data_IF_769717422651
#
_entry.id   IF_769717422651
#
_cell.length_a   1.000
_cell.length_b   1.000
_cell.length_c   1.000
_cell.angle_alpha   90.00
_cell.angle_beta   90.00
_cell.angle_gamma   90.00
#
_symmetry.space_group_name_H-M   'P 1'
#
loop_
_entity.id
_entity.type
_entity.pdbx_description
1 polymer ?
#
# COMPACT_ATOMS: atom_id res chain seq x y z
N UNK A 1 -2.86 20.74 25.63
CA UNK A 1 -2.79 20.32 24.64
C UNK A 1 -3.10 20.38 24.08
N UNK A 2 -3.09 20.58 25.10
CA UNK A 2 -3.11 20.42 24.54
C UNK A 2 -3.23 20.74 23.81
N UNK A 3 -2.98 20.75 24.31
CA UNK A 3 -3.20 21.16 24.18
C UNK A 3 -3.36 20.69 23.70
N UNK A 4 -3.77 20.83 23.65
CA UNK A 4 -3.53 20.64 23.41
C UNK A 4 -3.22 20.48 22.44
N UNK A 5 -3.61 21.07 23.56
CA UNK A 5 -3.77 20.31 22.89
C UNK A 5 -3.99 20.06 22.02
N UNK A 6 -4.10 20.79 23.28
CA UNK A 6 -3.99 19.98 23.06
C UNK A 6 -4.25 20.10 22.11
N UNK A 7 -4.18 19.45 21.93
CA UNK A 7 -4.37 19.20 21.51
C UNK A 7 -4.62 18.64 20.91
N UNK A 8 -5.30 19.09 21.66
CA UNK A 8 -5.05 18.12 20.97
C UNK A 8 -5.15 17.85 19.88
N UNK A 9 -5.89 18.28 20.28
CA UNK A 9 -5.91 17.55 20.08
C UNK A 9 -6.04 16.94 19.48
N UNK A 10 -6.25 17.59 20.20
CA UNK A 10 -6.43 15.90 19.27
C UNK A 10 -7.29 15.51 19.27
N UNK A 11 -7.46 16.01 19.67
CA UNK A 11 -6.84 15.11 18.95
C UNK A 11 -7.54 14.16 19.12
N UNK A 12 -7.62 14.79 19.76
CA UNK A 12 -7.08 13.81 19.90
C UNK A 12 -7.38 13.69 19.37
N UNK A 13 -7.13 13.76 19.87
CA UNK A 13 -6.72 12.49 19.57
C UNK A 13 -6.62 12.64 19.36
N UNK A 14 -6.42 12.35 19.57
CA UNK A 14 -5.96 12.01 18.92
C UNK A 14 -5.55 11.40 18.75
N UNK A 15 -5.20 12.03 19.88
CA UNK A 15 -4.78 11.56 19.15
C UNK A 15 -4.50 11.39 19.19
N UNK A 16 -4.64 11.77 19.62
CA UNK A 16 -3.64 11.12 19.81
C UNK A 16 -3.30 10.94 19.34
N UNK A 17 -3.45 11.21 19.59
CA UNK A 17 -2.82 10.56 19.47
C UNK A 17 -2.60 10.71 18.94
N UNK A 18 -2.12 11.45 19.38
CA UNK A 18 -1.31 11.41 18.33
C UNK A 18 -0.58 11.85 18.93
N UNK A 19 -0.92 12.27 18.88
CA UNK A 19 0.18 12.26 18.76
C UNK A 19 0.19 11.32 18.46
N UNK A 20 0.32 11.63 18.68
CA UNK A 20 1.78 10.56 19.29
C UNK A 20 1.79 10.36 18.49
N UNK A 21 2.43 9.92 17.13
CA UNK A 21 3.23 8.90 16.22
C UNK A 21 4.54 9.64 15.44
N UNK A 22 4.44 11.16 15.26
CA UNK A 22 5.63 11.49 14.70
C UNK A 22 6.98 11.72 15.20
N UNK A 23 6.40 11.45 16.28
CA UNK A 23 7.74 11.31 17.00
C UNK A 23 8.70 9.82 16.70
N UNK A 24 8.01 8.99 16.16
CA UNK A 24 8.95 8.15 15.73
C UNK A 24 9.56 8.13 14.66
N UNK A 25 9.28 9.15 13.72
CA UNK A 25 10.27 9.48 12.49
C UNK A 25 9.35 8.52 11.59
N UNK A 26 8.43 8.37 11.47
CA UNK A 26 7.68 7.33 10.00
C UNK A 26 6.83 8.40 9.31
N UNK A 27 7.07 8.15 8.12
CA UNK A 27 6.25 8.38 7.28
C UNK A 27 4.54 8.57 7.40
N UNK A 28 4.09 9.54 7.40
CA UNK A 28 2.73 9.42 7.82
C UNK A 28 1.37 8.57 7.01
N UNK A 29 2.12 8.29 5.12
CA UNK A 29 1.98 7.56 4.70
C UNK A 29 1.90 6.23 4.71
N UNK A 30 3.15 5.98 5.80
CA UNK A 30 3.03 4.49 6.14
C UNK A 30 1.83 3.68 7.09
N UNK A 31 0.93 4.44 7.85
CA UNK A 31 0.08 4.29 8.75
C UNK A 31 -1.37 4.14 8.01
N UNK A 32 -1.70 2.51 8.31
CA UNK A 32 -2.56 1.85 7.10
C UNK A 32 -4.17 2.04 8.33
N UNK A 33 -5.30 2.39 7.75
CA UNK A 33 -6.91 2.44 7.98
C UNK A 33 -6.75 0.73 8.08
N UNK A 34 -7.95 0.64 9.05
CA UNK A 34 -8.55 -0.74 8.82
C UNK A 34 -8.50 -1.51 7.44
N UNK A 35 -9.16 -0.53 6.42
CA UNK A 35 -9.74 -0.55 4.91
C UNK A 35 -8.51 -1.21 4.67
N UNK A 36 -7.22 -0.22 4.26
CA UNK A 36 -6.36 -0.71 3.85
C UNK A 36 -5.54 -1.86 4.14
N UNK A 37 -5.53 -2.36 5.81
CA UNK A 37 -5.32 -3.37 5.85
C UNK A 37 -5.59 -5.20 5.74
N UNK A 38 -6.92 -4.77 5.45
CA UNK A 38 -7.82 -5.81 4.98
C UNK A 38 -7.61 -5.58 3.74
N UNK A 39 -7.57 -4.93 2.75
CA UNK A 39 -7.25 -4.63 1.51
C UNK A 39 -5.53 -5.70 0.91
N UNK A 40 -4.78 -5.12 1.97
CA UNK A 40 -3.50 -5.89 1.77
C UNK A 40 -3.54 -7.50 1.89
N UNK A 41 -4.42 -7.76 2.97
CA UNK A 41 -4.54 -9.23 3.45
C UNK A 41 -5.31 -10.09 2.47
N UNK A 42 -5.99 -9.65 1.48
CA UNK A 42 -7.03 -10.16 0.93
C UNK A 42 -6.41 -10.45 -0.66
N UNK A 43 -4.89 -8.99 -0.91
CA UNK A 43 -4.58 -9.27 -2.09
C UNK A 43 -3.09 -10.21 -1.73
N UNK A 44 -2.67 -10.41 -0.80
CA UNK A 44 -1.82 -11.03 -0.43
C UNK A 44 -1.98 -12.39 -0.88
N UNK A 45 -3.63 -12.66 -0.44
CA UNK A 45 -4.33 -14.43 -1.06
C UNK A 45 -4.34 -14.11 -2.45
N UNK A 46 -4.55 -13.32 -3.10
CA UNK A 46 -5.15 -13.15 -4.28
C UNK A 46 -4.33 -12.31 -5.01
N UNK A 47 -3.30 -12.25 -5.62
CA UNK A 47 -2.14 -11.30 -5.78
C UNK A 47 -2.56 -11.78 -7.32
N UNK A 48 -3.14 -12.80 -8.04
CA UNK A 48 -3.48 -12.95 -9.56
C UNK A 48 -4.64 -11.98 -9.81
N UNK A 49 -5.42 -11.40 -9.07
CA UNK A 49 -6.34 -10.18 -8.78
C UNK A 49 -5.80 -9.03 -9.51
N UNK A 50 -4.42 -8.69 -8.53
CA UNK A 50 -3.44 -7.47 -9.01
C UNK A 50 -3.55 -7.47 -10.74
N UNK A 51 -2.70 -8.28 -10.79
CA UNK A 51 -2.32 -8.66 -12.24
C UNK A 51 -1.77 -10.72 -12.80
N UNK A 52 -2.47 -10.99 -13.66
CA UNK A 52 -2.23 -12.34 -13.89
C UNK A 52 -0.99 -13.14 -14.03
N UNK A 53 -0.83 -13.79 -13.20
CA UNK A 53 0.70 -14.64 -13.26
C UNK A 53 1.34 -13.86 -12.04
N UNK A 54 0.88 -13.21 -11.38
CA UNK A 54 1.37 -12.57 -10.05
C UNK A 54 1.70 -13.60 -9.26
N UNK A 55 3.14 -13.71 -8.11
CA UNK A 55 2.66 -14.04 -6.88
C UNK A 55 3.68 -13.95 -5.98
N UNK A 56 3.24 -14.08 -4.49
CA UNK A 56 3.86 -13.34 -3.06
C UNK A 56 4.78 -13.97 -3.15
N UNK A 57 5.59 -13.07 -2.98
CA UNK A 57 7.02 -13.25 -1.83
C UNK A 57 6.65 -13.35 -0.73
N UNK A 58 6.55 -12.16 -0.14
CA UNK A 58 6.38 -11.50 1.56
C UNK A 58 5.75 -10.27 1.62
N UNK A 59 4.72 -10.03 2.80
CA UNK A 59 4.33 -8.83 3.22
C UNK A 59 5.16 -8.29 3.95
N UNK A 60 4.69 -7.54 3.67
CA UNK A 60 5.60 -6.27 4.58
C UNK A 60 6.52 -6.20 4.30
N UNK A 61 7.34 -6.17 3.13
CA UNK A 61 9.29 -6.34 2.97
C UNK A 61 9.63 -5.56 3.60
N UNK A 62 10.85 -5.15 4.43
CA UNK A 62 11.63 -4.28 4.69
C UNK A 62 12.10 -3.64 3.99
N UNK A 63 12.07 -2.13 4.34
CA UNK A 63 13.09 -1.41 4.02
C UNK A 63 13.64 -0.14 4.97
N UNK A 64 14.63 0.63 4.56
CA UNK A 64 15.08 1.75 6.00
C UNK A 64 14.03 2.96 5.58
N UNK A 65 12.84 2.88 4.97
CA UNK A 65 12.13 3.94 5.39
C UNK A 65 10.73 3.54 5.75
N UNK A 66 10.79 1.88 5.84
CA UNK A 66 9.26 1.41 6.14
C UNK A 66 9.03 0.60 5.34
N UNK A 67 8.25 -0.42 5.50
CA UNK A 67 7.71 -1.50 5.38
C UNK A 67 6.85 -1.64 3.68
N UNK A 68 7.28 -2.30 2.64
CA UNK A 68 6.18 -1.98 1.69
C UNK A 68 5.27 -2.96 1.88
N UNK A 69 4.17 -2.87 1.30
CA UNK A 69 2.98 -3.62 1.79
C UNK A 69 3.33 -5.06 1.24
N UNK A 70 3.61 -5.47 -0.25
CA UNK A 70 3.54 -6.30 -0.60
C UNK A 70 4.82 -6.28 -1.61
N UNK A 71 5.73 -7.13 -1.43
CA UNK A 71 6.84 -7.95 -2.52
C UNK A 71 6.36 -9.13 -3.10
N UNK A 72 6.25 -9.02 -4.97
CA UNK A 72 5.51 -10.14 -5.57
C UNK A 72 6.59 -10.00 -6.63
N UNK A 73 6.18 -11.42 -7.66
CA UNK A 73 6.52 -11.68 -8.96
C UNK A 73 5.94 -12.08 -9.82
N UNK A 74 6.24 -11.74 -10.82
CA UNK A 74 5.75 -12.00 -11.94
C UNK A 74 5.77 -13.17 -12.69
N UNK A 75 5.03 -13.54 -13.94
CA UNK A 75 5.56 -14.27 -14.53
C UNK A 75 6.90 -15.18 -15.20
N UNK A 76 7.34 -13.96 -15.23
CA UNK A 76 8.86 -13.62 -16.03
C UNK A 76 9.74 -13.94 -14.93
N UNK A 77 9.65 -13.76 -13.66
CA UNK A 77 10.41 -14.14 -12.38
C UNK A 77 10.92 -12.32 -12.12
N UNK A 78 10.48 -11.70 -12.70
CA UNK A 78 10.69 -9.88 -11.79
C UNK A 78 9.84 -9.79 -10.94
N UNK A 79 10.66 -8.68 -10.39
CA UNK A 79 10.09 -8.26 -8.72
C UNK A 79 8.96 -7.49 -9.21
N UNK A 80 7.74 -7.37 -8.37
CA UNK A 80 7.35 -6.44 -8.55
C UNK A 80 6.82 -5.61 -6.98
N UNK A 81 6.81 -4.51 -6.23
CA UNK A 81 6.53 -3.70 -5.27
C UNK A 81 5.10 -3.31 -5.39
N UNK A 82 3.86 -3.98 -4.64
CA UNK A 82 2.91 -3.25 -4.56
C UNK A 82 2.29 -2.59 -3.23
N UNK A 83 1.70 -1.13 -3.32
CA UNK A 83 1.55 -0.27 -2.56
C UNK A 83 0.04 -0.40 -2.18
N UNK A 84 -0.85 -0.91 -1.28
CA UNK A 84 -2.30 -0.58 -1.21
C UNK A 84 -2.91 0.55 -0.35
N UNK A 85 -3.84 1.29 -1.26
CA UNK A 85 -4.09 2.17 -0.01
C UNK A 85 -5.36 2.29 -1.11
N UNK A 86 -6.76 2.69 0.31
CA UNK A 86 -7.81 2.99 -0.23
C UNK A 86 -8.16 3.99 -1.47
N UNK A 87 -7.41 4.93 -1.43
CA UNK A 87 -7.47 5.72 -2.63
C UNK A 87 -5.89 6.37 -3.05
N UNK A 88 -5.79 6.38 -4.00
CA UNK A 88 -4.85 6.33 -5.21
C UNK A 88 -4.33 8.15 -5.22
N UNK A 89 -3.75 8.39 -4.56
CA UNK A 89 -3.25 9.64 -4.47
C UNK A 89 -1.47 9.70 -4.78
N UNK A 90 -1.62 11.26 -4.94
CA UNK A 90 -0.16 11.74 -5.24
C UNK A 90 0.94 11.04 -4.37
N UNK A 91 0.54 11.45 -3.17
CA UNK A 91 1.05 10.78 -1.82
C UNK A 91 1.69 9.16 -2.05
N UNK A 92 0.63 8.49 -2.21
CA UNK A 92 1.00 7.43 -2.75
C UNK A 92 1.73 6.68 -3.40
N UNK A 93 1.69 7.46 -4.84
CA UNK A 93 3.16 7.57 -6.09
C UNK A 93 4.35 7.13 -5.12
N UNK A 94 4.65 9.08 -4.51
CA UNK A 94 5.47 9.37 -4.14
C UNK A 94 5.96 8.33 -3.06
N UNK A 95 5.47 7.91 -1.95
CA UNK A 95 6.13 7.40 -1.60
C UNK A 95 6.40 5.45 -2.27
N UNK A 96 6.14 5.04 -2.81
CA UNK A 96 6.19 4.02 -3.48
C UNK A 96 7.43 4.37 -4.59
N UNK A 97 7.43 5.24 -5.36
CA UNK A 97 8.79 6.29 -6.04
C UNK A 97 9.94 5.58 -4.65
N UNK A 98 9.65 6.17 -3.70
CA UNK A 98 10.77 6.51 -2.64
C UNK A 98 11.34 4.82 -2.02
N UNK A 99 9.96 3.84 -2.07
CA UNK A 99 10.51 2.71 -1.82
C UNK A 99 11.30 2.02 -2.87
N UNK A 100 11.17 2.27 -4.36
CA UNK A 100 11.65 1.42 -4.93
C UNK A 100 13.01 2.20 -5.34
N UNK A 101 13.14 3.15 -4.71
CA UNK A 101 14.99 3.99 -4.92
C UNK A 101 15.68 2.72 -3.65
N UNK A 102 14.57 2.92 -2.82
CA UNK A 102 15.67 2.48 -1.82
C UNK A 102 15.81 0.62 -2.19
N UNK A 103 15.04 -0.52 -2.71
CA UNK A 103 14.88 -1.61 -3.35
C UNK A 103 15.76 -1.80 -4.06
N UNK A 104 16.19 -1.00 -5.25
CA UNK A 104 16.99 -1.38 -6.54
C UNK A 104 18.12 -1.83 -6.16
N UNK A 105 18.79 -1.25 -5.33
CA UNK A 105 20.20 -1.82 -4.90
C UNK A 105 20.47 -3.17 -4.59
N UNK A 106 19.35 -4.14 -4.29
CA UNK A 106 19.12 -5.45 -4.13
C UNK A 106 17.89 -5.84 -5.12
N UNK A 107 17.33 -5.16 -5.42
CA UNK A 107 16.61 -5.93 -6.73
C UNK A 107 16.14 -4.52 -8.07
N UNK A 108 17.01 -4.69 -8.51
CA UNK A 108 17.71 -4.02 -9.69
C UNK A 108 16.30 -3.51 -10.48
N UNK A 109 16.06 -4.51 -11.03
CA UNK A 109 14.68 -3.97 -12.00
C UNK A 109 13.56 -4.24 -11.29
N UNK A 110 12.98 -3.98 -10.14
CA UNK A 110 12.17 -4.34 -9.46
C UNK A 110 10.99 -3.36 -10.29
N UNK A 111 9.33 -3.33 -10.26
CA UNK A 111 8.56 -2.34 -10.75
C UNK A 111 7.79 -2.09 -9.70
N UNK A 112 7.03 -1.05 -10.05
CA UNK A 112 5.91 -0.35 -8.84
C UNK A 112 4.57 -0.41 -8.97
N UNK A 113 3.67 -1.15 -8.46
CA UNK A 113 2.36 -0.80 -8.47
C UNK A 113 1.69 -0.65 -7.53
N UNK A 114 1.09 0.27 -7.78
CA UNK A 114 -0.19 1.29 -6.72
C UNK A 114 -1.64 0.63 -7.20
N UNK A 115 -1.84 -0.37 -6.02
CA UNK A 115 -3.48 -1.08 -6.36
C UNK A 115 -3.99 -0.06 -5.37
N UNK A 116 -5.65 0.02 -5.62
CA UNK A 116 -6.58 1.19 -4.71
C UNK A 116 -7.50 0.87 -4.99
N UNK A 117 -8.69 1.23 -4.24
CA UNK A 117 -10.16 1.47 -4.85
C UNK A 117 -10.75 2.33 -5.90
N UNK A 118 -9.96 3.27 -5.83
CA UNK A 118 -9.96 4.69 -6.44
C UNK A 118 -8.91 5.41 -6.81
N UNK A 119 -8.95 6.03 -8.03
CA UNK A 119 -7.53 7.04 -7.85
C UNK A 119 -8.39 8.59 -8.48
N UNK A 120 -7.55 9.26 -8.20
CA UNK A 120 -7.38 10.83 -8.17
C UNK A 120 -6.40 11.10 -9.64
N UNK A 121 -7.09 11.70 -10.38
CA UNK A 121 -6.66 11.66 -11.98
C UNK A 121 -5.02 12.38 -12.02
N UNK A 122 -4.92 13.03 -10.87
CA UNK A 122 -3.43 13.67 -10.50
C UNK A 122 -2.65 12.85 -10.49
N UNK A 123 -2.84 11.70 -10.19
CA UNK A 123 -1.99 10.04 -9.12
C UNK A 123 -1.56 9.22 -10.66
N UNK A 124 -2.46 9.04 -11.38
CA UNK A 124 -2.47 8.28 -12.22
C UNK A 124 -1.24 8.84 -13.41
N UNK A 125 -1.56 10.07 -13.53
CA UNK A 125 -0.52 10.93 -14.34
C UNK A 125 0.96 11.13 -13.75
N UNK A 126 1.23 10.78 -12.60
CA UNK A 126 2.13 11.06 -12.18
C UNK A 126 2.79 10.02 -11.99
N UNK A 127 2.01 8.20 -11.79
CA UNK A 127 2.20 7.40 -11.63
C UNK A 127 2.64 6.77 -12.97
N UNK A 128 2.16 7.19 -14.14
CA UNK A 128 2.45 6.87 -15.55
C UNK A 128 3.89 7.50 -16.20
N UNK A 129 4.43 8.81 -15.50
CA UNK A 129 5.73 9.62 -15.64
C UNK A 129 6.65 8.77 -14.86
N UNK A 130 6.03 7.95 -13.73
CA UNK A 130 7.43 7.35 -13.14
C UNK A 130 7.24 5.97 -12.91
N UNK A 131 6.83 5.35 -14.27
CA UNK A 131 6.79 4.08 -15.06
C UNK A 131 5.96 2.92 -13.60
N UNK A 132 5.36 3.51 -12.92
CA UNK A 132 4.49 2.90 -11.96
C UNK A 132 2.99 2.54 -12.38
N UNK A 133 2.59 1.24 -12.21
CA UNK A 133 1.36 0.81 -13.09
C UNK A 133 -0.03 1.15 -11.58
N UNK A 134 -0.89 1.85 -11.99
CA UNK A 134 -1.54 2.10 -11.41
C UNK A 134 -2.85 1.04 -11.54
N UNK A 135 -3.48 0.00 -10.17
CA UNK A 135 -4.31 -1.04 -10.45
C UNK A 135 -5.84 -0.76 -10.12
N UNK A 136 -7.01 -0.72 -10.48
CA UNK A 136 -8.13 -0.38 -9.11
C UNK A 136 -8.36 -1.70 -9.39
N UNK A 137 -9.41 -1.88 -8.11
CA UNK A 137 -9.94 -3.55 -7.44
C UNK A 137 -10.99 -2.71 -6.63
N UNK A 138 -11.83 -3.76 -6.66
CA UNK A 138 -13.11 -4.32 -6.02
C UNK A 138 -13.23 -4.26 -4.96
N UNK A 139 -13.32 -3.78 -3.47
CA UNK A 139 -13.23 -4.38 -2.24
C UNK A 139 -14.18 -5.49 -2.17
N UNK A 140 -15.28 -4.88 -2.14
CA UNK A 140 -16.69 -5.95 -2.26
C UNK A 140 -16.40 -6.79 -2.85
N UNK A 141 -16.02 -7.02 -4.01
CA UNK A 141 -15.61 -8.31 -4.87
C UNK A 141 -14.84 -9.10 -4.63
N UNK A 142 -13.57 -8.67 -3.93
CA UNK A 142 -12.48 -9.41 -3.52
C UNK A 142 -13.05 -10.22 -2.24
N UNK A 143 -13.61 -9.36 -1.54
CA UNK A 143 -13.94 -10.32 0.06
C UNK A 143 -15.52 -11.35 0.12
N UNK A 144 -15.75 -11.00 -1.94
CA UNK A 144 -17.09 -11.58 -2.06
C UNK A 144 -16.30 -13.64 -2.36
N UNK A 145 -15.27 -13.19 -3.27
CA UNK A 145 -14.46 -13.72 -3.74
C UNK A 145 -13.78 -14.84 -2.80
N UNK A 146 -13.55 -14.37 -1.45
CA UNK A 146 -13.22 -14.87 -0.07
C UNK A 146 -14.09 -15.68 0.48
N UNK A 147 -15.08 -15.12 0.71
CA UNK A 147 -16.50 -15.92 0.98
C UNK A 147 -17.12 -17.06 0.29
N UNK A 148 -16.84 -17.01 -0.75
CA UNK A 148 -17.30 -17.91 -2.13
C UNK A 148 -16.08 -19.25 -1.45
N UNK A 149 -14.78 -18.95 -1.63
CA UNK A 149 -14.09 -20.22 -0.71
C UNK A 149 -14.29 -20.83 -0.09
N UNK A 150 -14.71 -19.90 1.26
CA UNK A 150 -14.94 -20.14 2.07
C UNK A 150 -16.22 -21.20 2.40
N UNK A 151 -17.14 -20.44 1.27
CA UNK A 151 -18.81 -21.59 1.53
C UNK A 151 -18.74 -23.04 0.96
N UNK A 152 -17.48 -23.01 -0.03
CA UNK A 152 -17.11 -24.36 -1.12
C UNK A 152 -17.20 -25.31 -0.03
N UNK A 153 -16.33 -25.15 1.08
CA UNK A 153 -15.80 -26.31 2.40
C UNK A 153 -16.65 -26.31 3.62
#
# INVERSE_FOLDING_TARGET
>A
MTNRAGETMTIGIEEVLHDSQHQLGLDPGLVKDGVEKDLQALLAECCHVIYPGLSLVTREYPTDIGPVDLLCRDAQGGYVAVEVKRRGEIDGVEQLSRYLVRMRPGLEQVRGMLVALEFKPQARVLAAQRGIDCVQVDYDALRGVESDVLTLF
#
